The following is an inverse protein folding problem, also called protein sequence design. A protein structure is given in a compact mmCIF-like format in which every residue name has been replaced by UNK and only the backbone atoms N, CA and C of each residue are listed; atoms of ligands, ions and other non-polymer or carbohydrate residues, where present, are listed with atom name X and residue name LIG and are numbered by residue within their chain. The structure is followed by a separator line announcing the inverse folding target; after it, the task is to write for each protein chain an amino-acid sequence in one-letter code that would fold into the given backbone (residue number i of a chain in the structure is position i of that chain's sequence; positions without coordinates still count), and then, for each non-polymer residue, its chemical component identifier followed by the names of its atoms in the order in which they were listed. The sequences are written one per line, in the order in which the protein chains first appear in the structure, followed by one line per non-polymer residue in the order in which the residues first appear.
data_IF_778389423592
#
_entry.id   IF_778389423592
#
_cell.length_a   1.000
_cell.length_b   1.000
_cell.length_c   1.000
_cell.angle_alpha   90.00
_cell.angle_beta   90.00
_cell.angle_gamma   90.00
#
_symmetry.space_group_name_H-M   'P 1'
#
loop_
_entity.id
_entity.type
_entity.pdbx_description
1 polymer ?
#
# COMPACT_ATOMS: atom_id res chain seq x y z
N UNK A 1 28.64 1.61 -19.44
CA UNK A 1 28.70 0.54 -18.67
C UNK A 1 28.85 -0.91 -19.07
N UNK A 2 29.36 -1.95 -18.83
CA UNK A 2 29.45 -3.34 -19.61
C UNK A 2 28.68 -4.05 -19.28
N UNK A 3 28.00 -4.92 -20.31
CA UNK A 3 27.02 -5.85 -20.78
C UNK A 3 27.12 -7.10 -19.51
N UNK A 4 28.20 -7.12 -18.91
CA UNK A 4 28.46 -8.42 -17.78
C UNK A 4 27.79 -8.03 -16.88
N UNK A 5 27.38 -7.32 -16.37
CA UNK A 5 26.30 -7.27 -14.83
C UNK A 5 25.32 -7.61 -14.82
N UNK A 6 23.96 -7.64 -15.62
CA UNK A 6 23.19 -8.30 -16.14
C UNK A 6 23.59 -9.85 -17.18
N UNK A 7 24.39 -10.03 -17.32
CA UNK A 7 24.42 -11.34 -17.37
C UNK A 7 24.71 -12.23 -16.14
N UNK A 8 25.34 -11.44 -15.12
CA UNK A 8 26.08 -12.51 -13.62
C UNK A 8 24.78 -12.59 -13.30
N UNK A 9 23.64 -11.71 -12.86
CA UNK A 9 22.38 -11.41 -12.03
C UNK A 9 21.96 -12.47 -12.56
N UNK A 10 21.27 -12.75 -13.90
CA UNK A 10 21.32 -14.49 -14.59
C UNK A 10 21.65 -15.09 -14.28
N UNK A 11 22.92 -15.35 -13.40
CA UNK A 11 23.41 -16.66 -13.41
C UNK A 11 23.12 -17.06 -12.16
N UNK A 12 22.93 -15.72 -11.17
CA UNK A 12 22.62 -15.64 -9.73
C UNK A 12 21.48 -15.61 -9.51
N UNK A 13 20.34 -15.68 -10.09
CA UNK A 13 19.04 -15.66 -9.67
C UNK A 13 18.26 -16.81 -10.51
N UNK A 14 17.58 -17.35 -9.61
CA UNK A 14 16.88 -18.57 -9.39
C UNK A 14 15.37 -18.05 -9.50
N UNK A 15 14.60 -18.55 -10.30
CA UNK A 15 13.24 -18.56 -10.68
C UNK A 15 12.38 -19.05 -9.71
N UNK A 16 11.65 -18.46 -9.15
CA UNK A 16 10.41 -18.96 -8.43
C UNK A 16 9.14 -19.02 -9.40
N UNK A 17 8.79 -20.07 -9.18
CA UNK A 17 7.64 -20.42 -9.95
C UNK A 17 6.60 -20.33 -9.01
N UNK A 18 5.69 -19.13 -9.36
CA UNK A 18 4.37 -18.80 -9.03
C UNK A 18 3.33 -19.78 -7.76
N UNK A 19 3.25 -20.96 -7.81
CA UNK A 19 3.18 -21.97 -7.21
C UNK A 19 3.67 -21.93 -5.82
N UNK A 20 4.87 -21.70 -5.59
CA UNK A 20 5.17 -22.32 -4.24
C UNK A 20 5.32 -21.17 -3.29
N UNK A 21 4.23 -20.91 -2.63
CA UNK A 21 3.71 -20.18 -1.23
C UNK A 21 4.70 -19.78 -0.71
N UNK A 22 5.45 -21.43 0.16
CA UNK A 22 6.68 -21.06 0.95
C UNK A 22 7.36 -20.18 0.84
N UNK A 23 7.58 -19.83 -0.51
CA UNK A 23 9.14 -19.44 -0.78
C UNK A 23 8.70 -17.82 -0.56
N UNK A 24 7.56 -17.24 -0.84
CA UNK A 24 6.89 -15.94 -0.83
C UNK A 24 6.97 -15.90 0.50
N UNK A 25 6.65 -16.75 1.59
CA UNK A 25 6.23 -16.66 3.12
C UNK A 25 8.05 -15.94 3.35
N UNK A 26 8.95 -16.90 3.52
CA UNK A 26 10.25 -16.67 3.81
C UNK A 26 10.84 -15.99 2.68
N UNK A 27 10.50 -14.97 1.61
CA UNK A 27 10.92 -13.61 1.26
C UNK A 27 10.45 -12.35 2.11
N UNK A 28 9.24 -12.74 2.39
CA UNK A 28 7.99 -11.68 3.45
C UNK A 28 9.04 -11.63 4.91
N UNK A 29 9.17 -12.95 5.44
CA UNK A 29 9.95 -12.95 6.76
C UNK A 29 11.45 -12.10 6.82
N UNK A 30 12.31 -12.48 5.43
CA UNK A 30 13.37 -11.68 5.78
C UNK A 30 12.85 -10.09 5.75
N UNK A 31 11.93 -9.46 4.95
CA UNK A 31 12.10 -8.27 4.73
C UNK A 31 11.59 -8.20 6.24
N UNK A 32 10.36 -8.79 6.95
CA UNK A 32 10.08 -8.33 8.29
C UNK A 32 10.89 -8.45 9.21
N UNK A 33 12.40 -9.12 9.51
CA UNK A 33 12.96 -9.84 10.19
C UNK A 33 14.00 -8.33 10.91
N UNK A 34 14.05 -7.41 10.21
CA UNK A 34 14.93 -5.82 11.10
C UNK A 34 14.06 -5.31 11.15
N UNK A 35 12.53 -5.32 11.66
CA UNK A 35 11.31 -4.84 11.41
C UNK A 35 10.96 -4.67 13.06
N UNK A 36 10.10 -3.67 14.01
CA UNK A 36 9.54 -3.47 15.26
C UNK A 36 8.20 -4.95 14.89
N UNK A 37 8.23 -5.31 14.12
CA UNK A 37 7.41 -6.81 14.34
C UNK A 37 7.56 -7.77 13.91
N UNK A 38 9.13 -7.59 14.33
CA UNK A 38 9.98 -9.13 14.13
C UNK A 38 9.38 -10.07 14.87
N UNK A 39 8.93 -10.09 16.39
CA UNK A 39 8.44 -10.51 16.99
C UNK A 39 6.85 -11.98 16.47
N UNK A 40 6.94 -11.41 15.72
CA UNK A 40 5.03 -11.81 14.97
C UNK A 40 5.52 -11.98 13.24
N UNK A 41 6.86 -11.82 12.66
CA UNK A 41 6.93 -12.06 11.52
C UNK A 41 6.30 -12.94 10.52
N UNK A 42 6.18 -14.12 11.31
CA UNK A 42 5.63 -15.19 9.88
C UNK A 42 4.03 -15.58 10.43
N UNK A 43 3.48 -14.63 11.15
CA UNK A 43 2.39 -14.36 11.24
C UNK A 43 1.93 -13.52 9.89
N UNK A 44 2.70 -12.15 9.75
CA UNK A 44 2.41 -10.98 9.37
C UNK A 44 3.04 -11.39 7.69
N UNK A 45 4.00 -12.42 7.63
CA UNK A 45 4.23 -12.92 6.25
C UNK A 45 3.08 -13.70 5.91
N UNK A 46 2.57 -14.48 6.35
CA UNK A 46 1.44 -15.24 5.78
C UNK A 46 0.38 -14.63 5.39
N UNK A 47 0.00 -12.98 6.00
CA UNK A 47 -1.17 -12.20 5.74
C UNK A 47 -0.70 -11.55 4.35
N UNK A 48 0.37 -10.84 4.49
CA UNK A 48 0.97 -10.34 3.23
C UNK A 48 1.25 -11.40 1.79
N UNK A 49 1.73 -12.38 2.04
CA UNK A 49 1.57 -13.33 0.63
C UNK A 49 0.06 -13.59 0.25
N UNK A 50 -0.99 -13.92 1.56
CA UNK A 50 -1.92 -14.00 1.41
C UNK A 50 -2.80 -12.50 0.68
N UNK A 51 -2.75 -11.55 1.03
CA UNK A 51 -2.73 -10.02 0.43
C UNK A 51 -2.43 -10.17 -1.29
N UNK A 52 -0.89 -10.42 -1.26
CA UNK A 52 -0.77 -10.39 -2.54
C UNK A 52 -1.41 -11.23 -3.88
N UNK A 53 -1.32 -12.82 -3.11
CA UNK A 53 -2.03 -13.57 -3.86
C UNK A 53 -3.71 -13.61 -4.11
N UNK A 54 -4.27 -12.38 -3.96
CA UNK A 54 -5.94 -11.89 -3.70
C UNK A 54 -5.91 -11.11 -5.01
N UNK A 55 -4.31 -10.42 -5.29
CA UNK A 55 -4.56 -9.27 -6.84
C UNK A 55 -4.07 -10.08 -7.66
N UNK A 56 -5.03 -9.29 -9.16
CA UNK A 56 -5.23 -9.22 -10.15
C UNK A 56 -3.15 -9.74 -10.82
N UNK A 57 -3.17 -10.64 -12.22
CA UNK A 57 -2.24 -10.26 -12.71
C UNK A 57 -1.09 -8.98 -12.83
N UNK A 58 -1.61 -7.88 -12.67
CA UNK A 58 -0.84 -6.80 -12.88
C UNK A 58 -0.31 -6.12 -11.33
N UNK A 59 -0.76 -6.88 -10.26
CA UNK A 59 -0.87 -6.65 -8.98
C UNK A 59 -0.21 -5.32 -8.46
N UNK A 60 -1.67 -4.37 -8.61
CA UNK A 60 -1.80 -3.01 -8.24
C UNK A 60 -1.91 -2.65 -6.73
N UNK A 61 -1.11 -2.08 -6.31
CA UNK A 61 -0.77 -2.01 -4.77
C UNK A 61 -2.14 -1.45 -4.38
N UNK A 62 -2.54 -0.22 -5.16
CA UNK A 62 -3.53 0.66 -4.93
C UNK A 62 -4.99 -0.08 -4.27
N UNK A 63 -4.44 -1.50 -4.47
CA UNK A 63 -5.44 -2.34 -4.54
C UNK A 63 -5.56 -3.35 -2.86
N UNK A 64 -4.58 -2.87 -3.06
CA UNK A 64 -4.36 -3.20 -0.81
C UNK A 64 -4.98 -1.85 -0.06
N UNK A 65 -6.25 -2.06 0.57
CA UNK A 65 -6.21 -1.03 1.64
C UNK A 65 -5.46 -1.42 2.80
N UNK A 66 -4.65 -0.50 3.79
CA UNK A 66 -4.75 -0.71 4.95
C UNK A 66 -5.75 0.40 5.92
N UNK A 67 -6.02 -0.39 6.49
CA UNK A 67 -6.95 0.70 7.35
C UNK A 67 -6.56 0.31 9.26
N UNK A 68 -5.94 1.28 9.54
CA UNK A 68 -6.08 1.04 11.28
C UNK A 68 -7.01 1.39 12.19
N UNK A 69 -6.89 1.24 13.17
CA UNK A 69 -8.26 0.69 14.29
C UNK A 69 -7.14 0.72 15.54
N UNK A 70 -7.16 1.56 16.38
CA UNK A 70 -6.42 1.94 17.58
C UNK A 70 -7.13 0.41 18.66
N UNK A 71 -6.22 -0.35 19.46
CA UNK A 71 -6.95 -0.87 20.38
C UNK A 71 -6.96 -2.15 20.01
N UNK A 72 -6.49 -3.34 20.91
CA UNK A 72 -6.40 -4.58 21.11
C UNK A 72 -5.12 -4.93 20.20
N UNK A 73 -4.69 -6.65 20.52
CA UNK A 73 -3.69 -7.01 19.76
C UNK A 73 -2.77 -6.68 18.42
N UNK A 74 -1.62 -7.07 18.06
CA UNK A 74 -1.00 -7.05 16.59
C UNK A 74 -1.73 -8.68 16.03
N UNK A 75 -1.63 -9.47 16.94
CA UNK A 75 -2.48 -11.02 16.49
C UNK A 75 -4.09 -10.96 15.92
N UNK A 76 -4.26 -9.64 16.49
CA UNK A 76 -5.97 -9.29 16.19
C UNK A 76 -6.22 -8.58 14.49
N UNK A 77 -5.20 -8.22 13.59
CA UNK A 77 -5.19 -7.77 12.87
C UNK A 77 -5.91 -9.40 11.91
N UNK A 78 -7.02 -8.43 10.73
CA UNK A 78 -7.13 -9.48 9.72
C UNK A 78 -6.93 -8.70 8.60
N UNK A 79 -6.71 -9.99 7.78
CA UNK A 79 -7.80 -9.64 6.14
C UNK A 79 -8.61 -10.11 5.65
N UNK A 80 -8.92 -8.95 5.13
CA UNK A 80 -10.78 -9.36 4.22
C UNK A 80 -10.51 -9.22 3.02
N UNK A 81 -10.76 -10.57 2.51
CA UNK A 81 -10.96 -10.71 0.95
C UNK A 81 -11.90 -9.72 0.35
N UNK A 82 -11.54 -8.80 -0.17
CA UNK A 82 -12.75 -7.83 -0.75
C UNK A 82 -12.31 -6.70 -0.36
N UNK A 83 -13.37 -5.10 0.24
CA UNK A 83 -13.33 -4.34 0.25
C UNK A 83 -13.90 -3.82 2.10
N UNK A 84 -12.83 -3.04 3.20
CA UNK A 84 -13.53 -3.03 3.82
C UNK A 84 -13.19 -0.81 4.24
N UNK A 85 -14.22 -0.74 4.76
CA UNK A 85 -14.06 0.51 5.06
C UNK A 85 -14.33 0.92 6.07
N UNK A 86 -13.91 2.64 6.85
CA UNK A 86 -14.70 2.99 7.93
C UNK A 86 -16.39 3.61 7.85
N UNK A 87 -17.01 3.84 9.08
CA UNK A 87 -18.64 3.71 8.95
C UNK A 87 -17.95 5.42 8.69
N UNK A 88 -18.60 6.18 7.96
CA UNK A 88 -18.81 7.86 7.90
C UNK A 88 -19.63 8.38 8.93
N UNK A 89 -19.42 9.88 9.03
CA UNK A 89 -21.11 10.50 9.60
C UNK A 89 -22.36 10.04 8.79
N UNK A 90 -23.41 10.02 9.42
CA UNK A 90 -24.64 9.09 8.79
C UNK A 90 -25.47 9.85 9.65
N UNK A 91 -26.76 9.99 9.70
CA UNK A 91 -27.99 10.80 10.50
C UNK A 91 -28.83 9.62 10.82
N UNK A 92 -29.54 10.27 12.18
CA UNK A 92 -30.01 9.10 12.61
C UNK A 92 -30.93 7.81 12.06
N UNK A 93 -30.81 8.35 10.88
CA UNK A 93 -32.18 7.11 10.45
C UNK A 93 -31.16 5.78 10.05
N UNK A 94 -30.01 5.99 9.72
CA UNK A 94 -28.76 4.88 9.50
C UNK A 94 -29.20 3.68 10.50
N UNK A 95 -29.37 4.05 11.64
CA UNK A 95 -29.49 2.89 12.76
C UNK A 95 -30.88 1.97 12.53
N UNK A 96 -31.88 2.32 11.75
CA UNK A 96 -32.93 2.03 11.51
C UNK A 96 -32.66 0.62 10.42
N UNK A 97 -32.01 1.02 9.91
CA UNK A 97 -31.38 0.59 8.18
C UNK A 97 -30.67 -1.20 8.75
N UNK A 98 -30.54 -1.81 7.41
CA UNK A 98 -30.01 -3.40 7.87
C UNK A 98 -28.99 -3.46 7.53
N UNK A 99 -28.27 -3.91 9.33
CA UNK A 99 -26.46 -4.26 9.14
C UNK A 99 -25.58 -5.32 8.32
N UNK A 100 -26.83 -6.29 7.47
CA UNK A 100 -26.36 -7.33 6.83
C UNK A 100 -27.49 -7.76 5.76
N UNK A 101 -26.43 -7.77 4.40
CA UNK A 101 -27.09 -8.59 3.02
C UNK A 101 -26.77 -9.63 2.60
N UNK A 102 -27.41 -10.33 2.17
CA UNK A 102 -27.20 -11.52 0.90
C UNK A 102 -27.35 -11.81 -0.29
N UNK A 103 -25.81 -11.57 -1.00
CA UNK A 103 -25.98 -11.49 -2.45
C UNK A 103 -26.62 -9.66 -3.13
N UNK A 104 -26.26 -8.63 -2.30
CA UNK A 104 -26.88 -7.21 -2.37
C UNK A 104 -26.28 -6.59 -3.76
N UNK A 105 -27.12 -5.99 -4.79
CA UNK A 105 -27.05 -5.21 -5.51
C UNK A 105 -26.52 -3.87 -5.15
N UNK A 106 -25.20 -3.47 -5.46
CA UNK A 106 -24.21 -1.89 -4.93
C UNK A 106 -24.69 -1.19 -6.02
N UNK A 107 -25.33 0.11 -5.89
CA UNK A 107 -25.44 1.31 -6.25
C UNK A 107 -23.73 2.20 -5.81
N UNK A 108 -22.53 2.65 -7.06
CA UNK A 108 -21.90 3.50 -6.60
C UNK A 108 -22.06 5.07 -7.49
N UNK A 109 -22.65 5.99 -6.21
CA UNK A 109 -22.49 6.96 -6.80
C UNK A 109 -21.81 8.35 -6.67
N UNK A 110 -21.12 9.57 -7.13
CA UNK A 110 -21.03 10.48 -7.27
C UNK A 110 -21.88 11.36 -7.01
N UNK A 111 -23.04 11.41 -6.17
CA UNK A 111 -24.44 12.31 -6.36
C UNK A 111 -24.36 12.95 -5.03
N UNK A 112 -24.81 14.08 -5.03
CA UNK A 112 -25.48 14.34 -3.62
C UNK A 112 -26.70 14.54 -3.38
N UNK A 113 -27.05 13.54 -1.95
CA UNK A 113 -28.42 13.40 -1.96
C UNK A 113 -29.00 14.33 -0.42
N UNK A 114 -28.42 15.16 -0.48
CA UNK A 114 -29.18 16.33 0.38
C UNK A 114 -29.65 17.80 0.19
N UNK A 115 -30.52 18.38 0.73
CA UNK A 115 -31.57 19.67 0.73
C UNK A 115 -29.99 20.33 1.11
N UNK A 116 -29.82 21.14 0.29
CA UNK A 116 -28.43 22.20 0.60
C UNK A 116 -28.92 23.57 -0.37
N UNK A 117 -29.03 24.72 0.72
CA UNK A 117 -28.87 25.52 0.46
C UNK A 117 -28.15 26.18 -0.36
N UNK A 118 -28.03 26.24 -1.64
CA UNK A 118 -27.10 27.20 -2.70
C UNK A 118 -26.98 28.60 -2.01
N UNK A 119 -25.43 28.77 -1.52
CA UNK A 119 -25.12 30.26 -0.83
C UNK A 119 -24.58 31.33 -1.82
N UNK A 120 -24.44 30.85 -3.27
CA UNK A 120 -23.33 31.89 -3.67
C UNK A 120 -24.35 32.95 -4.94
N UNK A 121 -24.67 31.76 -6.13
CA UNK A 121 -25.44 31.82 -7.40
C UNK A 121 -27.31 32.03 -7.57
N UNK A 122 -27.98 31.61 -6.61
CA UNK A 122 -29.26 31.39 -6.88
C UNK A 122 -30.24 32.28 -5.62
N UNK A 123 -31.04 33.53 -6.11
CA UNK A 123 -31.45 33.96 -5.02
C UNK A 123 -32.96 33.97 -6.38
N UNK A 124 -33.86 33.16 -5.73
CA UNK A 124 -35.52 33.57 -6.09
C UNK A 124 -35.98 34.40 -5.43
N UNK A 125 -36.29 35.57 -5.94
CA UNK A 125 -37.51 36.85 -5.38
C UNK A 125 -38.79 35.44 -5.83
N UNK A 126 -39.41 36.27 -4.56
CA UNK A 126 -40.92 35.26 -4.63
C UNK A 126 -41.74 36.49 -3.80
N UNK A 127 -42.75 36.93 -5.00
CA UNK A 127 -43.67 37.96 -4.24
C UNK A 127 -45.04 37.05 -3.80
N UNK A 128 -45.29 35.93 -3.52
CA UNK A 128 -46.44 35.29 -2.78
C UNK A 128 -46.38 34.21 -2.13
N UNK A 129 -46.73 34.01 -0.93
CA UNK A 129 -46.54 32.63 -0.20
C UNK A 129 -46.83 31.87 -0.81
N UNK A 130 -48.08 31.74 -1.82
CA UNK A 130 -48.13 30.45 -2.73
C UNK A 130 -46.99 30.04 -3.66
N UNK A 131 -46.23 30.87 -4.05
CA UNK A 131 -44.64 30.32 -5.04
C UNK A 131 -44.13 31.18 -3.76
N UNK A 132 -43.89 30.35 -2.72
CA UNK A 132 -42.51 30.18 -1.80
C UNK A 132 -42.91 28.78 -1.60
N UNK A 133 -43.95 28.43 -1.67
CA UNK A 133 -44.63 27.16 -1.16
C UNK A 133 -44.12 26.12 -2.40
N UNK A 134 -44.51 26.65 -3.57
CA UNK A 134 -44.31 25.93 -4.73
C UNK A 134 -42.72 25.75 -5.04
N UNK A 135 -41.41 26.77 -4.75
CA UNK A 135 -40.21 26.18 -4.85
C UNK A 135 -39.62 25.09 -4.12
N UNK A 136 -40.28 25.23 -2.45
CA UNK A 136 -39.83 24.41 -2.31
C UNK A 136 -40.42 22.99 -1.79
N UNK A 137 -41.37 23.03 -2.48
CA UNK A 137 -42.50 21.09 -3.16
C UNK A 137 -41.83 21.10 -4.36
N UNK A 138 -40.97 22.13 -4.95
CA UNK A 138 -40.48 21.62 -6.38
C UNK A 138 -38.89 20.73 -5.94
N UNK A 139 -38.34 21.59 -5.29
CA UNK A 139 -36.40 20.83 -4.05
C UNK A 139 -37.02 19.47 -3.86
N UNK A 140 -37.85 19.46 -2.85
CA UNK A 140 -38.11 18.45 -2.65
C UNK A 140 -38.76 17.10 -3.20
N UNK A 141 -39.44 17.39 -4.28
CA UNK A 141 -39.87 16.54 -5.52
C UNK A 141 -38.45 16.16 -6.38
N UNK A 142 -37.78 16.91 -6.45
CA UNK A 142 -36.79 16.54 -7.56
C UNK A 142 -35.15 15.76 -6.52
N UNK A 143 -35.65 15.86 -5.22
CA UNK A 143 -35.04 14.67 -4.38
C UNK A 143 -35.46 13.45 -4.40
N UNK A 144 -36.98 13.73 -4.02
CA UNK A 144 -37.90 12.05 -3.92
C UNK A 144 -37.85 11.20 -5.64
N UNK A 145 -38.01 11.86 -6.51
CA UNK A 145 -37.46 11.51 -7.67
C UNK A 145 -36.55 11.03 -8.15
N UNK A 146 -34.87 11.17 -7.33
CA UNK A 146 -33.89 10.90 -7.95
C UNK A 146 -34.02 9.39 -6.45
N UNK A 147 -34.51 9.78 -5.36
CA UNK A 147 -34.56 8.48 -4.47
C UNK A 147 -35.43 6.79 -4.84
N UNK A 148 -36.67 7.57 -5.64
CA UNK A 148 -37.39 6.08 -6.21
C UNK A 148 -37.05 5.88 -7.25
N UNK A 149 -36.02 6.54 -8.29
CA UNK A 149 -35.52 6.24 -9.25
C UNK A 149 -34.70 4.95 -8.70
N UNK A 150 -33.92 5.42 -8.07
CA UNK A 150 -33.07 4.27 -6.57
C UNK A 150 -33.74 2.88 -6.17
N UNK A 151 -34.74 3.19 -5.99
CA UNK A 151 -35.53 2.23 -5.16
C UNK A 151 -35.96 1.15 -6.42
N UNK A 152 -36.56 2.00 -7.53
CA UNK A 152 -37.08 1.57 -9.07
C UNK A 152 -35.89 0.03 -9.34
N UNK A 153 -34.53 0.51 -9.17
CA UNK A 153 -33.32 -0.11 -9.92
C UNK A 153 -32.88 -1.44 -9.00
N UNK A 154 -33.65 -1.44 -8.13
CA UNK A 154 -33.72 -2.72 -6.90
C UNK A 154 -32.39 -2.53 -6.33
N UNK A 155 -31.52 -1.65 -6.22
CA UNK A 155 -30.39 -1.51 -5.52
C UNK A 155 -30.96 -1.60 -3.74
N UNK A 156 -30.22 -2.37 -3.20
CA UNK A 156 -29.78 -2.62 -1.72
C UNK A 156 -28.88 -1.89 -0.85
N UNK A 157 -27.69 -1.43 -1.35
CA UNK A 157 -26.96 -0.81 -1.00
C UNK A 157 -26.57 0.01 -2.20
N UNK A 158 -26.57 1.46 -1.27
CA UNK A 158 -25.69 2.76 -1.91
C UNK A 158 -24.77 3.30 -1.36
N UNK A 159 -24.07 3.68 -2.26
CA UNK A 159 -22.56 4.25 -1.69
C UNK A 159 -22.47 5.64 -2.39
N UNK A 160 -22.14 6.59 -1.71
CA UNK A 160 -21.67 8.04 -2.48
C UNK A 160 -20.87 8.92 -1.89
N UNK A 161 -19.98 9.06 -2.65
CA UNK A 161 -19.10 9.92 -2.58
C UNK A 161 -19.34 11.36 -1.81
N UNK A 162 -20.51 12.17 -2.03
CA UNK A 162 -21.18 12.76 -1.58
C UNK A 162 -22.23 12.57 -0.41
N UNK A 163 -22.21 13.20 0.45
CA UNK A 163 -23.00 13.18 1.43
C UNK A 163 -24.37 12.92 0.68
N UNK A 164 -25.02 12.44 1.99
CA UNK A 164 -26.41 11.68 2.06
C UNK A 164 -27.07 12.67 3.32
N UNK A 165 -28.15 13.18 2.77
CA UNK A 165 -28.88 14.00 4.43
C UNK A 165 -29.95 12.82 5.02
N UNK A 166 -30.09 13.18 6.03
CA UNK A 166 -31.34 13.12 6.95
C UNK A 166 -32.45 12.43 6.21
N UNK A 167 -33.41 13.06 5.02
CA UNK A 167 -34.80 12.83 4.63
C UNK A 167 -33.91 11.76 3.77
N UNK A 168 -32.58 11.34 3.21
CA UNK A 168 -32.68 10.50 2.67
C UNK A 168 -32.09 8.89 2.79
N UNK A 169 -31.63 9.50 3.82
CA UNK A 169 -31.04 8.27 5.07
C UNK A 169 -32.61 7.54 5.25
N UNK A 170 -33.95 8.23 5.41
CA UNK A 170 -35.00 7.86 6.40
C UNK A 170 -35.32 7.49 5.46
N UNK A 171 -35.77 7.71 4.45
CA UNK A 171 -36.13 6.99 2.87
C UNK A 171 -36.08 5.65 2.47
N UNK A 172 -34.12 5.73 2.81
CA UNK A 172 -33.77 4.26 2.79
C UNK A 172 -34.29 3.26 3.51
N UNK A 173 -34.13 4.01 4.82
CA UNK A 173 -34.63 3.28 6.67
C UNK A 173 -35.98 2.88 6.15
N UNK A 174 -36.80 3.17 5.77
CA UNK A 174 -38.32 3.05 5.44
C UNK A 174 -38.51 2.28 4.41
N UNK A 175 -37.38 1.57 3.64
CA UNK A 175 -37.48 0.53 2.31
C UNK A 175 -36.19 -0.67 2.52
N UNK A 176 -35.96 -0.79 4.19
CA UNK A 176 -34.98 -1.96 3.98
C UNK A 176 -33.48 -1.50 3.05
N UNK A 177 -32.78 -0.71 2.62
CA UNK A 177 -32.24 -0.45 1.95
C UNK A 177 -30.84 0.37 2.74
N UNK A 178 -29.64 -0.16 2.58
CA UNK A 178 -28.57 0.31 3.19
C UNK A 178 -27.95 1.46 2.41
N UNK A 179 -27.44 2.70 3.24
CA UNK A 179 -26.80 3.81 2.75
C UNK A 179 -25.76 4.03 3.68
N UNK A 180 -24.72 4.74 2.57
CA UNK A 180 -23.45 5.23 2.92
C UNK A 180 -22.82 6.66 2.08
N UNK A 181 -22.97 7.90 2.60
CA UNK A 181 -22.73 8.83 2.50
C UNK A 181 -21.03 9.29 2.87
N UNK A 182 -20.88 10.22 2.09
CA UNK A 182 -19.13 10.78 2.40
C UNK A 182 -17.87 9.56 2.32
N UNK A 183 -18.32 8.57 1.19
CA UNK A 183 -16.96 7.44 1.20
C UNK A 183 -15.74 8.41 0.31
N UNK A 184 -14.68 7.62 1.13
CA UNK A 184 -13.37 8.29 -0.03
C UNK A 184 -13.26 7.57 -1.10
N UNK A 185 -12.89 8.21 -1.85
CA UNK A 185 -12.80 8.13 -3.69
C UNK A 185 -11.77 6.87 -3.96
N UNK A 186 -10.57 6.60 -2.79
CA UNK A 186 -10.83 5.40 -3.21
C UNK A 186 -10.65 4.18 -2.36
N UNK A 187 -11.41 4.08 -1.42
CA UNK A 187 -12.52 3.37 -1.25
C UNK A 187 -13.67 2.66 -2.11
N UNK A 188 -14.18 3.94 -2.88
CA UNK A 188 -15.15 3.82 -3.75
C UNK A 188 -14.58 3.24 -4.86
N UNK A 189 -13.52 3.32 -5.72
CA UNK A 189 -13.08 2.34 -6.59
C UNK A 189 -12.64 1.43 -6.29
N UNK A 190 -11.71 1.13 -4.96
CA UNK A 190 -11.65 -0.31 -4.41
C UNK A 190 -13.19 -0.98 -4.26
N UNK A 191 -14.33 -0.83 -4.33
CA UNK A 191 -15.44 -1.16 -4.05
C UNK A 191 -16.08 -1.89 -5.35
N UNK A 192 -15.64 -0.47 -6.28
CA UNK A 192 -16.19 -0.55 -8.24
C UNK A 192 -15.10 -1.94 -8.55
N UNK A 193 -13.76 -1.89 -8.61
CA UNK A 193 -12.65 -3.17 -8.85
C UNK A 193 -13.12 -4.78 -8.39
N UNK A 194 -13.67 -4.52 -6.67
CA UNK A 194 -14.18 -5.73 -6.38
C UNK A 194 -15.57 -6.36 -6.52
N UNK A 195 -16.47 -5.27 -6.29
CA UNK A 195 -17.65 -5.88 -6.29
C UNK A 195 -18.69 -6.12 -8.38
N UNK A 196 -17.60 -4.73 -9.02
CA UNK A 196 -18.01 -4.51 -10.12
C UNK A 196 -18.75 -3.43 -10.19
N UNK A 197 -19.81 -2.81 -11.50
CA UNK A 197 -20.61 -2.07 -11.74
C UNK A 197 -18.83 -0.65 -12.36
N UNK A 198 -20.30 0.41 -12.31
CA UNK A 198 -19.62 1.73 -12.72
C UNK A 198 -19.71 2.68 -11.56
N UNK A 199 -19.49 3.86 -11.32
CA UNK A 199 -19.41 5.14 -10.13
C UNK A 199 -20.08 5.91 -11.04
N UNK A 200 -21.58 6.01 -10.91
CA UNK A 200 -22.65 6.98 -11.42
C UNK A 200 -22.31 8.57 -10.98
N UNK A 201 -22.54 9.64 -12.44
CA UNK A 201 -22.50 11.07 -11.66
C UNK A 201 -24.02 11.10 -11.78
N UNK A 202 -25.12 10.28 -12.29
CA UNK A 202 -26.56 10.56 -12.20
C UNK A 202 -26.99 9.52 -12.14
N UNK A 203 -28.50 9.70 -11.45
CA UNK A 203 -29.45 8.58 -11.29
C UNK A 203 -30.53 8.03 -12.20
N UNK A 204 -30.13 8.84 -13.81
CA UNK A 204 -31.03 8.33 -15.26
C UNK A 204 -30.31 7.52 -15.49
N UNK A 205 -31.26 6.19 -16.10
CA UNK A 205 -30.08 4.80 -16.43
C UNK A 205 -29.25 3.54 -15.68
N UNK A 206 -29.80 3.44 -14.26
CA UNK A 206 -29.27 2.84 -13.42
C UNK A 206 -29.83 1.41 -14.23
N UNK A 207 -28.93 1.14 -15.11
CA UNK A 207 -29.56 -0.55 -15.36
C UNK A 207 -28.69 -1.65 -14.57
N UNK A 208 -29.26 -2.93 -14.86
CA UNK A 208 -28.51 -4.12 -13.96
C UNK A 208 -27.02 -4.47 -14.08
N UNK A 209 -26.46 -3.60 -15.23
CA UNK A 209 -25.17 -3.92 -15.80
C UNK A 209 -24.21 -2.96 -15.33
N UNK A 210 -24.73 -1.69 -14.78
CA UNK A 210 -24.19 -0.38 -13.90
C UNK A 210 -23.83 -0.80 -12.57
N UNK A 211 -24.50 -1.60 -11.47
CA UNK A 211 -24.61 -2.13 -10.61
C UNK A 211 -23.86 -3.11 -10.19
N UNK A 212 -23.23 -3.34 -9.10
CA UNK A 212 -21.68 -4.00 -8.71
C UNK A 212 -22.80 -4.63 -7.16
N UNK A 213 -22.07 -6.19 -7.28
CA UNK A 213 -22.46 -7.17 -6.52
C UNK A 213 -21.81 -8.07 -5.46
N UNK A 214 -22.04 -8.72 -4.67
CA UNK A 214 -21.29 -9.27 -3.70
C UNK A 214 -21.67 -10.75 -3.20
N UNK A 215 -20.93 -11.38 -2.52
CA UNK A 215 -21.74 -12.24 -1.68
C UNK A 215 -22.57 -11.95 -0.64
N UNK A 216 -21.77 -11.24 0.69
CA UNK A 216 -21.88 -10.53 1.35
C UNK A 216 -21.71 -8.95 2.09
N UNK A 217 -22.63 -8.21 2.42
CA UNK A 217 -22.45 -7.37 3.54
C UNK A 217 -22.54 -7.13 4.18
N UNK A 218 -21.25 -6.81 5.57
CA UNK A 218 -21.88 -6.79 7.02
C UNK A 218 -21.08 -5.57 7.32
N UNK A 219 -22.04 -4.94 8.42
CA UNK A 219 -21.58 -4.20 9.22
C UNK A 219 -20.89 -4.30 10.75
N UNK A 220 -19.61 -4.65 10.97
CA UNK A 220 -18.97 -4.86 11.70
C UNK A 220 -18.45 -3.80 12.47
N UNK A 221 -18.60 -4.29 14.02
CA UNK A 221 -17.37 -3.19 15.12
C UNK A 221 -16.39 -3.73 15.01
N UNK A 222 -15.23 -3.13 15.26
CA UNK A 222 -13.82 -3.30 15.11
C UNK A 222 -13.50 -2.61 16.09
N UNK A 223 -13.10 -2.62 17.54
CA UNK A 223 -12.57 -2.25 18.91
C UNK A 223 -13.67 -1.07 18.87
N UNK A 224 -13.35 0.69 19.04
CA UNK A 224 -14.31 1.48 18.91
C UNK A 224 -14.69 1.70 17.66
N UNK A 225 -14.81 1.30 16.52
CA UNK A 225 -15.11 2.11 14.93
C UNK A 225 -15.80 0.62 14.71
N UNK A 226 -16.57 1.37 13.68
CA UNK A 226 -17.63 0.39 12.79
C UNK A 226 -17.14 0.04 11.45
N UNK A 227 -16.86 -0.53 10.54
CA UNK A 227 -16.14 -0.79 8.99
C UNK A 227 -17.66 -1.77 8.43
N UNK A 228 -17.56 -1.01 7.23
CA UNK A 228 -18.54 -1.64 6.61
C UNK A 228 -17.41 -2.62 5.82
N UNK A 229 -17.63 -3.70 5.35
CA UNK A 229 -17.37 -4.74 5.12
C UNK A 229 -17.86 -5.59 3.59
N UNK A 230 -17.37 -5.78 2.57
CA UNK A 230 -17.92 -6.53 1.65
C UNK A 230 -17.02 -7.53 1.26
N UNK A 231 -17.59 -9.10 1.58
CA UNK A 231 -16.73 -10.21 1.26
C UNK A 231 -17.51 -10.94 -0.20
N UNK A 232 -16.52 -12.04 -0.65
CA UNK A 232 -17.14 -12.54 -1.56
C UNK A 232 -17.17 -12.33 -3.22
N UNK A 233 -16.44 -11.01 -3.41
CA UNK A 233 -16.56 -10.50 -4.27
C UNK A 233 -16.50 -11.27 -5.55
N UNK A 234 -17.10 -11.09 -6.56
CA UNK A 234 -17.03 -11.78 -8.13
C UNK A 234 -15.55 -11.22 -8.62
N UNK A 235 -15.23 -10.41 -8.68
CA UNK A 235 -14.37 -9.78 -9.73
C UNK A 235 -12.68 -9.98 -8.24
N UNK A 236 -13.11 -10.03 -6.97
CA UNK A 236 -11.78 -10.03 -5.87
C UNK A 236 -10.49 -9.67 -6.35
N UNK A 237 -10.56 -8.12 -6.97
CA UNK A 237 -8.96 -7.81 -7.59
C UNK A 237 -8.25 -7.11 -6.28
N UNK A 238 -9.13 -7.24 -5.28
CA UNK A 238 -8.82 -5.89 -4.05
C UNK A 238 -8.99 -6.91 -2.63
N UNK A 239 -7.86 -6.40 -1.48
CA UNK A 239 -8.25 -7.00 -0.26
C UNK A 239 -7.71 -5.65 0.55
N UNK A 240 -7.86 -5.69 1.51
CA UNK A 240 -8.52 -4.88 3.25
C UNK A 240 -7.94 -5.56 4.38
N UNK A 241 -6.29 -5.52 4.31
CA UNK A 241 -5.83 -5.26 6.09
C UNK A 241 -6.57 -4.35 6.88
N UNK A 242 -6.73 -5.09 8.07
CA UNK A 242 -7.02 -3.87 9.19
C UNK A 242 -6.21 -4.37 10.22
N UNK A 243 -5.32 -2.93 10.63
CA UNK A 243 -4.70 -3.61 11.35
C UNK A 243 -4.57 -2.88 12.83
N UNK A 244 -4.71 -3.94 13.34
CA UNK A 244 -4.71 -3.45 14.86
C UNK A 244 -3.82 -3.16 15.89
N UNK A 245 -3.81 -2.19 16.70
CA UNK A 245 -2.71 -2.06 17.64
C UNK A 245 -2.91 -0.87 19.09
N UNK A 246 -2.04 -1.48 20.14
CA UNK A 246 -2.25 -0.52 21.33
C UNK A 246 -1.75 1.39 21.22
N UNK A 247 -1.00 1.57 20.35
CA UNK A 247 -0.11 2.48 20.05
C UNK A 247 -0.02 3.35 18.92
N UNK A 248 -0.76 4.45 18.37
CA UNK A 248 -0.57 5.40 16.57
C UNK A 248 0.66 4.68 16.24
N UNK A 249 1.62 5.23 16.55
CA UNK A 249 3.07 5.20 16.07
C UNK A 249 3.78 4.23 15.60
N UNK A 250 3.23 2.76 16.65
CA UNK A 250 3.49 1.99 16.11
C UNK A 250 2.54 1.20 15.05
N UNK A 251 1.71 1.23 15.57
CA UNK A 251 0.76 1.18 13.98
C UNK A 251 1.40 1.72 12.66
N UNK A 252 1.55 2.69 12.72
CA UNK A 252 2.32 3.73 11.89
C UNK A 252 3.76 2.94 11.39
N UNK A 253 4.27 2.63 11.93
CA UNK A 253 5.42 1.57 11.89
C UNK A 253 5.52 0.29 11.23
N UNK A 254 4.18 -0.44 11.88
CA UNK A 254 3.52 -1.70 11.15
C UNK A 254 3.13 -1.83 10.16
N UNK A 255 2.53 -0.89 9.55
CA UNK A 255 1.97 -0.17 8.30
C UNK A 255 2.89 0.09 7.28
N UNK A 256 4.08 0.86 7.60
CA UNK A 256 5.42 0.62 6.74
C UNK A 256 6.25 -0.66 6.39
N UNK A 257 6.25 -1.10 7.26
CA UNK A 257 6.88 -2.65 7.56
C UNK A 257 5.94 -3.65 6.37
N UNK A 258 4.58 -3.46 6.47
CA UNK A 258 4.07 -4.54 5.49
C UNK A 258 3.82 -3.92 4.65
N UNK A 259 4.00 -2.91 4.01
CA UNK A 259 4.11 -1.95 3.18
C UNK A 259 5.90 -2.50 1.77
N UNK A 260 6.45 -2.22 3.07
CA UNK A 260 8.15 -2.83 2.52
C UNK A 260 7.65 -4.18 2.08
N UNK A 261 7.27 -5.30 2.88
CA UNK A 261 7.04 -6.76 2.45
C UNK A 261 6.22 -7.05 1.47
N UNK A 262 5.00 -6.45 1.51
CA UNK A 262 4.11 -6.24 -0.08
C UNK A 262 4.68 -5.93 -1.23
N UNK A 263 5.65 -4.64 -1.27
CA UNK A 263 6.34 -4.64 -2.18
C UNK A 263 7.59 -5.60 -2.44
N UNK A 264 8.44 -6.58 -1.94
CA UNK A 264 8.74 -7.40 -1.72
C UNK A 264 8.14 -8.60 -2.45
N UNK A 265 7.36 -9.04 -1.75
CA UNK A 265 6.69 -10.10 -2.38
C UNK A 265 6.03 -9.98 -3.92
N UNK A 266 5.36 -8.77 -4.00
CA UNK A 266 4.97 -8.22 -5.57
C UNK A 266 6.08 -8.60 -6.69
N UNK A 267 7.16 -7.85 -5.74
CA UNK A 267 8.65 -7.76 -6.96
C UNK A 267 8.99 -9.74 -7.40
N UNK A 268 9.02 -10.44 -6.31
CA UNK A 268 9.19 -11.36 -6.53
C UNK A 268 8.55 -12.21 -7.32
N UNK A 269 6.50 -12.34 -6.86
CA UNK A 269 6.16 -12.51 -8.20
C UNK A 269 6.16 -12.13 -9.30
N UNK A 270 6.55 -10.77 -9.63
CA UNK A 270 6.56 -10.44 -10.74
C UNK A 270 7.71 -10.44 -11.81
N UNK A 271 8.56 -10.47 -11.30
CA UNK A 271 9.84 -10.88 -11.83
C UNK A 271 10.57 -12.18 -11.81
N UNK A 272 9.72 -13.40 -11.35
CA UNK A 272 10.10 -14.70 -10.46
C UNK A 272 11.55 -14.97 -10.83
N UNK A 273 12.92 -13.70 -9.91
CA UNK A 273 13.66 -14.00 -10.08
C UNK A 273 14.18 -13.44 -8.49
N UNK A 274 15.13 -14.29 -7.46
CA UNK A 274 15.27 -13.89 -6.08
C UNK A 274 16.82 -14.63 -6.53
N UNK A 275 17.80 -13.65 -5.20
CA UNK A 275 19.35 -13.94 -5.18
C UNK A 275 19.32 -14.08 -3.77
N UNK A 276 20.64 -14.55 -2.80
CA UNK A 276 20.85 -14.83 -1.62
C UNK A 276 20.99 -13.50 -1.03
N UNK A 277 20.28 -12.72 0.02
CA UNK A 277 20.70 -11.32 0.97
C UNK A 277 21.59 -11.71 1.96
N UNK A 278 21.62 -10.62 2.70
CA UNK A 278 22.83 -10.55 3.61
C UNK A 278 23.93 -10.00 3.27
N UNK A 279 24.11 -9.24 2.05
CA UNK A 279 26.02 -9.13 1.62
C UNK A 279 26.26 -10.14 0.68
N UNK A 280 25.85 -11.00 0.40
CA UNK A 280 25.98 -11.93 -0.30
C UNK A 280 26.44 -12.00 -1.52
N UNK A 281 25.31 -11.53 -2.49
CA UNK A 281 25.38 -11.17 -3.73
C UNK A 281 26.80 -9.99 -4.07
N UNK A 282 26.74 -8.70 -3.21
CA UNK A 282 27.92 -7.34 -3.16
C UNK A 282 29.33 -8.23 -3.33
N UNK A 283 29.26 -9.43 -2.01
CA UNK A 283 30.74 -10.07 -1.73
C UNK A 283 31.27 -10.47 -3.68
N UNK A 284 30.06 -11.70 -3.89
CA UNK A 284 30.53 -11.92 -5.01
C UNK A 284 30.85 -11.22 -6.65
N UNK A 285 30.10 -10.22 -6.43
CA UNK A 285 30.22 -9.01 -7.39
C UNK A 285 31.89 -8.25 -6.88
N UNK A 286 31.68 -7.97 -5.86
CA UNK A 286 33.32 -7.73 -5.67
C UNK A 286 34.54 -8.42 -6.24
N UNK A 287 34.06 -10.00 -5.59
CA UNK A 287 35.19 -10.48 -6.05
C UNK A 287 35.07 -10.73 -7.76
N UNK A 288 34.09 -10.80 -8.37
CA UNK A 288 34.41 -10.44 -9.92
C UNK A 288 34.62 -9.54 -10.66
N UNK A 289 34.65 -8.14 -9.66
CA UNK A 289 35.19 -6.82 -10.38
C UNK A 289 36.59 -7.20 -10.15
N UNK A 290 36.96 -7.34 -8.89
CA UNK A 290 38.42 -7.61 -8.61
C UNK A 290 39.14 -8.41 -9.45
N UNK A 291 39.01 -9.50 -9.98
CA UNK A 291 38.88 -10.26 -11.24
C UNK A 291 39.10 -9.72 -12.79
N UNK A 292 38.23 -9.01 -13.14
CA UNK A 292 38.22 -8.14 -14.07
C UNK A 292 38.96 -6.89 -13.95
N UNK A 293 39.14 -6.07 -13.04
CA UNK A 293 39.98 -5.32 -12.62
C UNK A 293 41.61 -5.59 -12.92
N UNK A 294 41.56 -6.89 -12.77
CA UNK A 294 43.51 -7.41 -12.83
C UNK A 294 43.30 -7.53 -14.36
N UNK A 295 42.40 -7.93 -15.22
CA UNK A 295 42.57 -8.03 -16.98
C UNK A 295 42.45 -6.55 -17.88
N UNK A 296 42.08 -5.41 -17.17
CA UNK A 296 42.04 -4.44 -17.11
C UNK A 296 43.30 -3.14 -17.58
N UNK A 297 43.82 -2.51 -18.12
CA UNK A 297 45.23 -1.73 -17.96
C UNK A 297 44.85 -0.25 -17.80
N UNK A 298 45.50 0.52 -16.71
CA UNK A 298 45.56 1.78 -17.08
C UNK A 298 44.31 2.43 -15.60
N UNK A 299 44.33 3.37 -16.11
CA UNK A 299 43.40 4.44 -14.58
C UNK A 299 42.00 3.58 -14.74
N UNK A 300 41.68 2.87 -15.76
CA UNK A 300 40.12 2.50 -15.57
C UNK A 300 40.21 1.20 -14.52
N UNK A 301 41.46 -0.04 -13.92
CA UNK A 301 41.29 -0.73 -13.33
C UNK A 301 41.43 -0.31 -11.40
N UNK A 302 41.66 1.06 -11.26
CA UNK A 302 41.51 2.16 -10.13
C UNK A 302 40.08 1.91 -9.57
N UNK A 303 39.52 3.12 -10.87
CA UNK A 303 37.66 2.63 -10.58
C UNK A 303 36.89 1.68 -10.49
N UNK A 304 37.38 0.79 -11.46
CA UNK A 304 36.71 -0.70 -11.33
C UNK A 304 37.10 -1.62 -9.64
N UNK A 305 38.40 -1.18 -9.17
CA UNK A 305 38.88 -1.61 -7.81
C UNK A 305 38.12 -1.18 -6.50
N UNK A 306 37.96 0.17 -6.77
CA UNK A 306 37.44 1.21 -5.88
C UNK A 306 35.81 0.79 -5.54
N UNK A 307 35.15 0.50 -6.75
CA UNK A 307 33.84 -0.37 -6.80
C UNK A 307 33.71 -1.47 -6.24
N UNK A 308 34.88 -2.07 -6.27
CA UNK A 308 34.69 -3.40 -5.76
C UNK A 308 34.51 -3.74 -3.93
N UNK A 309 35.56 -2.32 -3.86
CA UNK A 309 35.22 -2.11 -2.62
C UNK A 309 34.64 -1.68 -2.01
N UNK A 310 33.71 -1.15 -2.58
CA UNK A 310 32.23 -0.15 -2.20
C UNK A 310 31.91 -1.08 -1.97
N UNK A 311 31.21 -1.83 -2.58
CA UNK A 311 30.52 -3.20 -2.28
C UNK A 311 30.90 -4.26 -1.04
N UNK A 312 31.82 -4.08 -0.82
CA UNK A 312 32.33 -4.88 0.78
C UNK A 312 31.39 -3.58 2.07
N UNK A 313 31.18 -2.95 1.50
CA UNK A 313 31.07 -1.29 2.83
C UNK A 313 29.71 -2.53 3.51
N UNK A 314 28.46 -2.86 2.79
CA UNK A 314 27.43 -3.27 2.73
C UNK A 314 27.36 -4.48 3.60
N UNK A 315 28.05 -5.50 3.52
CA UNK A 315 28.59 -6.48 4.88
C UNK A 315 28.88 -6.49 5.76
N UNK A 316 29.84 -5.41 5.73
CA UNK A 316 30.78 -4.76 6.72
C UNK A 316 29.67 -3.89 8.07
N UNK A 317 28.80 -3.54 7.00
CA UNK A 317 28.30 -2.42 8.18
C UNK A 317 26.73 -2.74 8.66
N UNK A 318 26.19 -4.64 7.94
CA UNK A 318 25.56 -5.54 8.86
C UNK A 318 25.97 -5.59 10.10
N UNK A 319 27.30 -6.51 9.86
CA UNK A 319 27.86 -6.62 10.72
C UNK A 319 28.09 -5.75 12.23
N UNK A 320 28.85 -4.77 11.47
CA UNK A 320 28.69 -3.52 12.63
C UNK A 320 27.25 -2.88 13.19
N UNK A 321 26.08 -2.94 12.04
CA UNK A 321 24.94 -2.73 13.43
C UNK A 321 24.72 -3.46 13.94
N UNK A 322 24.87 -5.09 13.82
CA UNK A 322 24.87 -6.20 14.79
C UNK A 322 25.44 -6.53 15.81
N UNK A 323 26.58 -5.32 16.04
CA UNK A 323 27.38 -5.55 17.07
C UNK A 323 28.73 -6.87 16.61
N UNK A 324 29.00 -7.25 15.92
CA UNK A 324 29.60 -8.60 15.41
C UNK A 324 31.12 -8.02 15.17
N UNK A 325 32.21 -8.66 15.08
CA UNK A 325 33.36 -8.36 13.69
C UNK A 325 33.76 -8.24 12.65
N UNK A 326 33.66 -6.83 12.39
CA UNK A 326 32.79 -7.27 11.13
C UNK A 326 34.55 -7.36 10.30
N UNK A 327 35.96 -7.09 10.67
CA UNK A 327 36.81 -7.23 9.90
C UNK A 327 36.97 -8.79 9.65
N UNK A 328 36.57 -9.48 11.04
CA UNK A 328 36.44 -11.40 10.84
C UNK A 328 36.06 -11.64 9.76
N UNK A 329 34.48 -11.52 10.09
CA UNK A 329 33.27 -12.21 8.90
C UNK A 329 33.38 -11.77 7.40
N UNK A 330 34.10 -10.63 7.17
CA UNK A 330 34.61 -10.18 5.89
C UNK A 330 35.64 -10.62 5.25
N UNK A 331 36.88 -11.42 6.45
CA UNK A 331 37.65 -12.21 5.75
C UNK A 331 37.03 -13.38 5.53
N UNK A 332 36.51 -14.20 6.35
CA UNK A 332 35.77 -15.19 6.22
C UNK A 332 34.74 -15.36 4.65
N UNK A 333 34.27 -14.43 4.37
CA UNK A 333 33.51 -14.03 3.15
C UNK A 333 33.98 -14.25 2.23
N UNK A 334 35.55 -13.13 2.22
CA UNK A 334 36.43 -13.25 1.07
C UNK A 334 37.02 -14.79 0.61
N UNK A 335 37.16 -15.00 1.65
CA UNK A 335 37.67 -17.05 1.87
C UNK A 335 36.93 -17.87 1.19
N UNK A 336 35.48 -17.85 1.50
CA UNK A 336 34.45 -18.66 0.84
C UNK A 336 33.91 -18.24 -0.44
N UNK A 337 34.30 -17.11 -0.90
CA UNK A 337 33.70 -16.60 -2.15
C UNK A 337 34.93 -16.96 -2.94
N UNK A 338 36.18 -16.72 -2.92
CA UNK A 338 37.18 -17.48 -3.28
C UNK A 338 37.19 -19.05 -3.70
N UNK A 339 36.64 -19.67 -2.36
CA UNK A 339 36.50 -21.35 -2.88
C UNK A 339 35.17 -21.74 -3.32
N UNK A 340 34.57 -20.33 -3.93
CA UNK A 340 33.33 -20.43 -5.37
C UNK A 340 32.48 -20.53 -4.23
N UNK A 341 32.08 -20.22 -3.13
CA UNK A 341 31.08 -20.38 -2.26
C UNK A 341 29.95 -19.15 -2.73
N UNK A 342 29.12 -18.86 -3.76
CA UNK A 342 28.75 -17.72 -4.15
C UNK A 342 27.55 -17.08 -3.04
N UNK A 343 26.67 -18.57 -2.73
CA UNK A 343 26.02 -17.67 -1.47
C UNK A 343 26.38 -17.64 -0.38
N UNK A 344 26.96 -17.40 0.40
CA UNK A 344 27.86 -16.96 1.31
C UNK A 344 27.67 -15.75 1.90
N UNK A 345 26.59 -15.56 3.03
CA UNK A 345 27.10 -14.21 3.60
C UNK A 345 26.95 -14.04 5.28
N UNK A 346 26.48 -12.71 5.41
CA UNK A 346 26.41 -12.37 7.17
C UNK A 346 25.24 -13.03 7.51
N UNK A 347 25.51 -14.41 8.20
CA UNK A 347 24.26 -14.77 9.21
C UNK A 347 24.02 -14.00 10.74
N UNK A 348 23.00 -13.24 11.14
CA UNK A 348 23.02 -12.05 12.06
C UNK A 348 22.42 -12.96 13.53
N UNK A 349 21.67 -14.69 12.89
CA UNK A 349 21.55 -15.60 13.95
C UNK A 349 23.14 -16.11 14.87
N UNK A 350 23.73 -16.42 13.92
CA UNK A 350 25.04 -17.34 14.02
C UNK A 350 26.20 -16.86 14.68
N UNK A 351 25.93 -15.60 14.31
CA UNK A 351 27.23 -14.36 14.31
C UNK A 351 28.55 -14.99 13.64
N UNK A 352 27.90 -15.47 12.37
CA UNK A 352 29.34 -15.93 11.64
C UNK A 352 28.82 -15.91 9.90
N UNK A 353 29.52 -16.43 9.36
CA UNK A 353 29.38 -16.92 7.56
C UNK A 353 28.80 -17.63 7.39
N UNK A 354 27.28 -17.82 6.24
CA UNK A 354 26.83 -18.48 6.49
C UNK A 354 26.23 -18.97 4.80
N UNK A 355 25.92 -20.19 4.52
CA UNK A 355 25.06 -20.11 3.01
C UNK A 355 23.98 -19.47 3.10
N UNK A 356 23.39 -17.67 2.93
CA UNK A 356 21.93 -17.89 3.00
C UNK A 356 21.22 -17.98 1.75
N UNK A 357 21.16 -18.70 1.00
CA UNK A 357 20.44 -19.00 0.07
C UNK A 357 19.63 -20.18 0.84
N UNK A 358 20.60 -21.36 1.40
CA UNK A 358 19.60 -22.02 2.23
C UNK A 358 19.13 -22.19 3.49
N UNK A 359 19.27 -20.89 3.88
CA UNK A 359 18.62 -20.06 5.24
C UNK A 359 17.73 -19.36 4.97
N UNK A 360 17.08 -19.39 3.48
CA UNK A 360 15.97 -18.75 2.87
C UNK A 360 16.33 -17.67 3.07
N UNK A 361 17.43 -16.54 3.49
CA UNK A 361 17.74 -14.75 3.21
C UNK A 361 17.38 -14.66 1.96
N UNK A 362 16.24 -14.16 1.34
CA UNK A 362 15.80 -14.31 -0.19
C UNK A 362 15.76 -12.70 -0.67
N UNK A 363 16.20 -11.62 -1.43
CA UNK A 363 15.90 -10.56 -2.35
C UNK A 363 15.51 -11.10 -3.30
N UNK A 364 14.33 -10.02 -4.18
CA UNK A 364 14.26 -10.03 -5.52
C UNK A 364 15.32 -8.99 -5.90
N UNK A 365 15.82 -10.30 -7.46
CA UNK A 365 17.02 -9.89 -8.02
C UNK A 365 16.97 -8.22 -8.64
N UNK A 366 15.88 -7.77 -8.77
CA UNK A 366 15.59 -6.45 -9.67
C UNK A 366 15.62 -5.36 -8.43
N UNK A 367 15.41 -5.74 -7.13
CA UNK A 367 15.80 -4.75 -6.54
C UNK A 367 17.10 -4.11 -6.32
N UNK A 368 17.67 -5.26 -6.54
CA UNK A 368 19.83 -5.57 -6.26
C UNK A 368 20.11 -4.17 -7.60
N UNK A 369 19.84 -5.13 -8.66
CA UNK A 369 19.98 -4.08 -9.82
C UNK A 369 19.66 -2.84 -10.35
N UNK A 370 18.64 -2.52 -9.77
CA UNK A 370 18.00 -0.80 -9.51
C UNK A 370 18.83 -0.17 -8.39
N UNK A 371 19.04 -0.83 -6.93
CA UNK A 371 19.73 -0.39 -6.06
C UNK A 371 21.20 0.29 -6.83
N UNK A 372 21.91 -0.62 -7.47
CA UNK A 372 23.58 -0.70 -8.27
C UNK A 372 23.19 0.40 -9.10
N UNK A 373 22.23 0.52 -9.59
CA UNK A 373 22.34 1.65 -11.27
C UNK A 373 21.98 3.13 -10.27
N UNK A 374 21.61 2.89 -9.49
CA UNK A 374 20.98 4.06 -8.53
C UNK A 374 22.25 4.32 -7.99
N UNK A 375 22.79 4.15 -7.08
CA UNK A 375 23.87 4.26 -6.33
C UNK A 375 25.13 4.73 -7.20
N UNK A 376 25.16 3.92 -8.29
CA UNK A 376 26.47 4.60 -9.59
C UNK A 376 26.00 5.70 -9.81
N UNK A 377 24.60 6.14 -10.52
CA UNK A 377 24.72 7.59 -10.84
C UNK A 377 24.28 8.10 -10.04
N UNK A 378 24.00 8.34 -8.31
CA UNK A 378 24.46 9.14 -7.57
C UNK A 378 25.87 9.85 -7.59
N UNK A 379 26.72 7.86 -7.64
CA UNK A 379 28.25 8.60 -7.13
C UNK A 379 28.76 9.76 -8.62
N UNK A 380 28.19 9.33 -9.77
CA UNK A 380 28.61 9.59 -10.84
C UNK A 380 28.38 11.54 -10.78
N UNK A 381 27.12 11.67 -10.21
CA UNK A 381 26.44 13.11 -9.96
C UNK A 381 27.17 13.95 -9.22
N UNK A 382 27.56 13.03 -7.84
CA UNK A 382 28.61 13.54 -6.75
C UNK A 382 29.92 14.06 -7.35
N UNK A 383 30.20 13.24 -8.06
CA UNK A 383 31.82 13.45 -8.96
C UNK A 383 31.63 14.89 -9.31
N UNK A 384 30.93 15.22 -10.64
CA UNK A 384 30.92 16.26 -11.24
C UNK A 384 30.32 17.58 -10.93
N UNK A 385 30.34 17.25 -9.13
CA UNK A 385 30.16 18.48 -8.50
C UNK A 385 31.45 19.11 -8.40
N UNK A 386 32.32 20.70 -8.81
CA UNK A 386 33.24 21.06 -8.49
C UNK A 386 33.06 21.81 -6.98
N UNK A 387 32.13 22.42 -7.06
CA UNK A 387 32.22 23.56 -6.02
C UNK A 387 30.95 23.60 -5.26
N UNK A 388 30.70 23.96 -3.62
CA UNK A 388 29.30 23.90 -3.50
C UNK A 388 29.64 25.57 -2.56
N UNK A 389 28.36 26.18 -2.72
CA UNK A 389 28.48 27.21 -2.62
C UNK A 389 27.16 27.30 -1.13
N UNK A 390 27.44 27.51 0.33
CA UNK A 390 26.23 27.80 0.86
C UNK A 390 26.15 29.27 0.89
N UNK A 391 24.68 29.69 0.57
CA UNK A 391 23.95 30.96 0.98
C UNK A 391 23.39 31.09 2.26
N UNK A 392 23.91 31.93 3.25
CA UNK A 392 23.08 32.51 4.19
C UNK A 392 21.26 32.35 4.27
N UNK A 393 20.82 31.65 4.96
CA UNK A 393 19.51 31.52 5.41
C UNK A 393 18.73 33.19 5.09
N UNK A 394 18.35 33.64 3.97
CA UNK A 394 17.58 34.92 4.60
C UNK A 394 16.65 34.88 5.79
N UNK A 395 17.06 35.65 6.45
CA UNK A 395 15.61 35.59 7.61
C UNK A 395 14.91 36.20 7.22
N UNK A 396 13.31 35.70 7.38
CA UNK A 396 12.52 36.38 6.65
C UNK A 396 12.60 37.47 7.60
N UNK A 397 11.95 38.54 6.56
CA UNK A 397 11.83 40.19 7.73
C UNK A 397 11.06 40.11 8.70
N UNK A 398 11.33 39.77 10.14
CA UNK A 398 10.81 39.97 11.36
C UNK A 398 9.17 41.31 10.71
N UNK A 399 8.44 40.35 10.68
CA UNK A 399 7.09 41.23 10.25
C UNK A 399 6.84 42.40 12.00
N UNK A 400 7.35 43.49 11.64
CA UNK A 400 7.16 44.29 12.87
C UNK A 400 6.45 44.95 12.59
N UNK A 401 4.66 44.85 12.80
CA UNK A 401 3.88 45.84 12.68
C UNK A 401 3.50 46.43 14.07
N UNK A 402 3.50 47.31 14.78
CA UNK A 402 3.29 47.64 15.76
C UNK A 402 1.75 47.65 15.77
N UNK A 403 1.31 47.26 16.93
CA UNK A 403 -0.22 46.61 17.37
C UNK A 403 -0.63 48.33 17.68
N UNK A 404 -1.44 48.69 16.67
CA UNK A 404 -2.16 49.82 17.30
C UNK A 404 -2.70 49.41 17.91
N UNK A 405 -3.07 49.80 19.33
CA UNK A 405 -3.91 49.75 20.39
C UNK A 405 -5.02 51.04 20.08
N UNK A 406 -6.28 50.64 20.33
CA UNK A 406 -7.19 51.62 20.46
C UNK A 406 -8.94 50.42 20.24
#
# INVERSE_FOLDING_TARGET
MSPCIPLFFVKLAIFLLREQRKLLEKCATTALSSKLVAGQKTFFANLVVDAVSLLDSSLPLRMIGIKKVPGGALEDTMLVAGVAFKKTFCYAGFEMQPKSYTNPKIALLNIELELKAEKENAEVRVNSVEEYQKVVDAEWNVLYEKLDILHKSGVDIVLSRLPIGDVATQYFADRDMFCAGRVQEEDLKRTQMACGGSIQSTVNGLDISVLGNCESFEEIQIGSERYNIFKGCPQAKTCTIILRGGACQFMEETERSLHDAIMIVRRAMKNDSVVAGGGAVEMELSKTLRDHARSVFGKEQLFISAMAQAFEVIPRQLCENAGFDSTNILNKLRQQHAMGDIWAGVNIQAEDSANNFDLCIWEPALVKVNAITAATEAACLILTVDETIRGPQSKAPDDDRPVRGG
#
